data_IF_741546756531
#
_entry.id   IF_741546756531
#
_cell.length_a   1.000
_cell.length_b   1.000
_cell.length_c   1.000
_cell.angle_alpha   90.00
_cell.angle_beta   90.00
_cell.angle_gamma   90.00
#
_symmetry.space_group_name_H-M   'P 1'
#
loop_
_entity.id
_entity.type
_entity.pdbx_description
1 polymer ?
#
# COMPACT_ATOMS: atom_id res chain seq x y z
N UNK A 1 12.22 -3.33 -10.14
CA UNK A 1 11.22 -2.44 -9.45
C UNK A 1 11.79 -1.90 -8.19
N UNK A 2 12.75 -1.97 -7.70
CA UNK A 2 13.30 -0.77 -6.48
C UNK A 2 13.03 0.79 -6.67
N UNK A 3 12.82 0.86 -8.13
CA UNK A 3 12.17 2.15 -8.44
C UNK A 3 10.80 2.81 -9.15
N UNK A 4 10.08 1.17 -9.02
CA UNK A 4 8.96 1.54 -9.77
C UNK A 4 8.15 2.40 -9.14
N UNK A 5 8.13 2.97 -8.02
CA UNK A 5 7.17 4.27 -7.38
C UNK A 5 8.42 5.94 -7.99
N UNK A 6 9.46 5.32 -9.04
CA UNK A 6 10.10 6.74 -9.34
C UNK A 6 10.03 6.71 -11.20
N UNK A 7 9.79 5.77 -11.39
CA UNK A 7 9.07 5.57 -13.17
C UNK A 7 8.03 6.55 -13.75
N UNK A 8 7.19 7.00 -12.89
CA UNK A 8 6.01 8.17 -13.45
C UNK A 8 6.14 9.36 -13.62
N UNK A 9 5.89 10.44 -14.97
CA UNK A 9 5.99 11.43 -14.80
C UNK A 9 5.23 12.54 -13.92
N UNK A 10 4.49 11.64 -13.28
CA UNK A 10 3.72 12.96 -13.00
C UNK A 10 3.83 12.56 -11.53
N UNK A 11 3.39 13.72 -10.20
CA UNK A 11 3.35 13.12 -8.98
C UNK A 11 1.88 12.62 -8.83
N UNK A 12 0.97 13.42 -9.03
CA UNK A 12 -0.05 12.38 -9.17
C UNK A 12 -0.45 10.75 -9.82
N UNK A 13 -0.06 10.79 -10.53
CA UNK A 13 0.48 9.12 -10.73
C UNK A 13 1.26 8.50 -9.67
N UNK A 14 2.38 8.83 -9.24
CA UNK A 14 2.92 8.18 -8.29
C UNK A 14 2.14 8.27 -7.00
N UNK A 15 1.44 9.21 -6.65
CA UNK A 15 0.28 9.13 -5.47
C UNK A 15 -1.03 7.72 -5.68
N UNK A 16 -0.88 7.92 -7.21
CA UNK A 16 -2.17 6.56 -7.72
C UNK A 16 -1.86 4.94 -7.13
N UNK A 17 -0.35 5.28 -7.55
CA UNK A 17 0.57 3.91 -6.96
C UNK A 17 0.58 3.29 -5.94
N UNK A 18 1.36 4.51 -5.09
CA UNK A 18 1.25 4.24 -3.55
C UNK A 18 -0.19 3.66 -2.85
N UNK A 19 -1.03 4.09 -3.47
CA UNK A 19 -2.20 4.42 -2.84
C UNK A 19 -2.80 3.12 -3.21
N UNK A 20 -3.10 2.35 -4.46
CA UNK A 20 -3.61 1.16 -4.86
C UNK A 20 -2.43 0.12 -4.83
N UNK A 21 -1.25 0.03 -4.68
CA UNK A 21 -0.02 -0.82 -4.35
C UNK A 21 -0.62 -1.10 -2.45
N UNK A 22 -0.82 -0.16 -1.60
CA UNK A 22 -1.35 0.08 -0.19
C UNK A 22 -2.44 -1.10 -0.39
N UNK A 23 -3.28 -0.59 -1.36
CA UNK A 23 -4.90 -1.37 -0.85
C UNK A 23 -4.91 -2.79 -1.33
N UNK A 24 -4.11 -2.67 -2.63
CA UNK A 24 -3.96 -4.31 -2.80
C UNK A 24 -3.15 -5.08 -1.79
N UNK A 25 -2.33 -4.61 -1.24
CA UNK A 25 -1.41 -5.09 -0.21
C UNK A 25 -2.29 -5.50 0.65
N UNK A 26 -3.24 -4.85 1.19
CA UNK A 26 -3.87 -5.31 2.64
C UNK A 26 -5.20 -6.24 1.78
N UNK A 27 -5.89 -5.87 1.08
CA UNK A 27 -6.74 -6.92 -0.02
C UNK A 27 -5.57 -8.58 -0.15
N UNK A 28 -4.66 -9.06 -0.31
CA UNK A 28 -3.87 -9.83 -0.51
C UNK A 28 -3.47 -10.14 1.05
N UNK A 29 -3.51 -9.27 2.13
CA UNK A 29 -3.01 -9.69 3.50
C UNK A 29 -4.22 -10.87 4.47
N UNK A 30 -5.30 -9.89 3.92
CA UNK A 30 -7.12 -10.22 4.53
C UNK A 30 -6.97 -11.51 3.70
N UNK A 31 -6.76 -11.93 2.03
CA UNK A 31 -7.47 -13.05 1.71
C UNK A 31 -6.39 -14.79 2.12
N UNK A 32 -5.01 -13.97 2.47
CA UNK A 32 -3.89 -14.63 2.21
C UNK A 32 -3.13 -15.20 3.36
N UNK A 33 -2.82 -14.46 3.90
CA UNK A 33 -2.18 -13.70 4.60
C UNK A 33 -2.36 -14.20 6.46
N UNK A 34 -4.14 -13.89 6.67
CA UNK A 34 -4.58 -13.87 8.09
C UNK A 34 -4.25 -12.84 8.36
N UNK A 35 -4.03 -11.72 7.77
CA UNK A 35 -3.37 -10.31 8.31
C UNK A 35 -4.53 -9.34 8.16
N UNK A 36 -4.89 -8.62 9.17
CA UNK A 36 -5.95 -7.61 9.36
C UNK A 36 -5.48 -6.22 9.54
N UNK A 37 -5.61 -5.30 8.34
CA UNK A 37 -5.24 -4.23 8.35
C UNK A 37 -6.05 -2.98 7.01
N UNK A 38 -5.48 -2.20 7.46
CA UNK A 38 -6.03 -0.90 6.68
C UNK A 38 -7.53 -1.16 6.44
N UNK A 39 -8.18 -0.86 5.90
CA UNK A 39 -9.57 -1.42 5.41
C UNK A 39 -10.30 -3.07 6.23
N UNK A 40 -9.60 -3.47 6.30
CA UNK A 40 -9.92 -4.97 6.94
C UNK A 40 -9.49 -4.89 8.64
N UNK A 41 -8.94 -4.00 8.51
CA UNK A 41 -8.31 -3.73 9.99
C UNK A 41 -9.43 -3.68 11.27
N UNK A 42 -9.14 -3.17 12.60
CA UNK A 42 -10.56 -2.76 13.17
C UNK A 42 -9.66 -1.03 13.67
N UNK A 43 -9.48 -0.51 13.40
CA UNK A 43 -8.53 1.04 13.19
C UNK A 43 -8.63 1.79 12.08
N UNK A 44 -8.48 2.93 11.75
CA UNK A 44 -8.58 3.74 10.70
C UNK A 44 -7.47 3.35 9.88
N UNK A 45 -7.63 3.36 8.44
CA UNK A 45 -6.65 2.81 7.82
C UNK A 45 -5.40 4.03 7.47
N UNK A 46 -5.62 5.32 7.49
CA UNK A 46 -4.27 6.16 7.62
C UNK A 46 -3.12 6.08 8.43
N UNK A 47 -3.02 5.46 9.92
CA UNK A 47 -1.95 5.24 10.43
C UNK A 47 -1.20 4.50 9.46
N UNK A 48 -1.62 3.21 9.37
CA UNK A 48 -1.18 2.07 8.62
C UNK A 48 -0.66 2.32 6.93
N UNK A 49 -1.25 3.20 6.39
CA UNK A 49 -0.84 4.26 4.71
C UNK A 49 -0.10 4.79 5.14
N UNK A 50 0.30 5.65 6.73
CA UNK A 50 1.73 6.26 7.00
C UNK A 50 2.61 5.52 6.95
N UNK A 51 2.61 4.22 7.67
CA UNK A 51 3.71 3.45 7.74
C UNK A 51 4.13 2.61 6.35
N UNK A 52 3.36 2.76 5.81
CA UNK A 52 3.59 1.97 4.12
C UNK A 52 4.69 2.95 3.52
N UNK A 53 4.35 4.56 3.37
CA UNK A 53 4.97 5.51 2.77
C UNK A 53 6.41 5.58 3.83
N UNK A 54 6.49 5.97 5.04
CA UNK A 54 7.31 5.50 6.06
C UNK A 54 8.34 4.96 5.35
N UNK A 55 7.93 3.33 5.52
CA UNK A 55 8.43 2.08 4.92
C UNK A 55 8.96 2.02 3.58
N UNK A 56 8.46 2.81 2.63
CA UNK A 56 8.49 2.85 1.13
C UNK A 56 9.95 4.02 0.70
N UNK A 57 9.79 5.00 1.86
CA UNK A 57 10.88 6.36 2.15
C UNK A 57 12.00 5.30 2.68
N UNK A 58 12.13 4.64 3.63
CA UNK A 58 13.07 3.47 4.52
C UNK A 58 13.57 3.26 3.49
N UNK A 59 12.84 2.57 2.31
CA UNK A 59 13.69 1.26 1.19
C UNK A 59 13.89 1.86 -0.16
N UNK A 60 13.92 3.55 0.14
CA UNK A 60 14.55 4.04 -1.04
C UNK A 60 14.06 4.00 -2.24
N UNK A 61 12.71 3.49 -1.90
CA UNK A 61 11.56 3.81 -3.19
C UNK A 61 10.84 5.03 -3.83
N UNK A 62 11.07 6.36 -3.14
CA UNK A 62 10.21 7.26 -3.74
C UNK A 62 11.39 7.83 -4.29
N UNK A 63 10.40 9.10 -5.07
CA UNK A 63 11.44 9.46 -6.11
C UNK A 63 12.32 11.07 -5.21
N UNK A 64 12.99 11.45 -5.76
CA UNK A 64 14.01 12.13 -5.81
C UNK A 64 13.44 13.30 -5.25
N UNK A 65 12.05 13.95 -5.95
CA UNK A 65 11.24 15.07 -5.51
C UNK A 65 10.10 14.80 -4.46
N UNK A 66 10.53 13.13 -3.47
CA UNK A 66 9.86 13.44 -2.34
C UNK A 66 9.57 14.20 -1.50
N UNK A 67 8.75 14.64 -0.58
CA UNK A 67 8.96 15.94 0.34
C UNK A 67 7.73 15.90 1.00
N UNK A 68 7.84 16.04 2.37
CA UNK A 68 6.40 16.36 3.71
C UNK A 68 5.38 16.83 3.07
N UNK A 69 5.31 17.78 1.62
CA UNK A 69 4.33 18.57 1.03
C UNK A 69 3.62 17.45 -0.05
N UNK A 70 4.50 16.42 -0.61
CA UNK A 70 4.81 15.47 -1.44
C UNK A 70 3.68 14.23 -0.92
N UNK A 71 4.28 14.09 0.67
CA UNK A 71 3.71 13.37 1.78
C UNK A 71 2.03 13.47 1.86
N UNK A 72 2.39 14.57 2.26
CA UNK A 72 1.08 15.50 2.98
C UNK A 72 -0.32 15.54 1.66
N UNK A 73 0.39 15.90 0.46
CA UNK A 73 -0.91 15.51 -0.85
C UNK A 73 -1.22 14.25 -1.01
N UNK A 74 -0.33 13.06 -1.51
CA UNK A 74 -0.59 11.98 -1.18
C UNK A 74 -1.60 11.23 -0.14
N UNK A 75 -1.34 11.51 1.08
CA UNK A 75 -2.09 11.44 2.06
C UNK A 75 -3.49 12.47 2.16
N UNK A 76 -3.68 12.92 1.86
CA UNK A 76 -5.07 13.79 1.40
C UNK A 76 -5.63 13.24 0.05
N UNK A 77 -5.16 12.61 -0.89
CA UNK A 77 -5.60 12.28 -2.25
C UNK A 77 -5.99 10.84 -1.89
N UNK A 78 -5.62 9.95 -0.75
CA UNK A 78 -5.44 8.66 -0.33
C UNK A 78 -7.05 9.00 0.62
N UNK A 79 -7.43 9.83 1.43
CA UNK A 79 -8.58 10.28 2.31
C UNK A 79 -10.04 10.41 1.48
N UNK A 80 -9.79 12.03 0.40
CA UNK A 80 -10.64 12.77 0.14
C UNK A 80 -10.97 12.33 -1.64
N UNK A 81 -10.09 11.67 -2.07
CA UNK A 81 -10.56 10.98 -3.33
C UNK A 81 -11.51 9.90 -3.61
N UNK A 82 -12.26 10.04 -4.73
CA UNK A 82 -13.57 9.31 -4.64
C UNK A 82 -13.15 7.22 -5.32
N UNK A 83 -11.71 7.30 -6.30
CA UNK A 83 -11.01 6.62 -7.11
C UNK A 83 -10.12 5.90 -6.18
N UNK A 84 -8.95 6.88 -5.61
CA UNK A 84 -7.80 6.72 -4.78
C UNK A 84 -7.66 6.66 -3.47
N UNK A 85 -9.07 5.84 -3.12
CA UNK A 85 -9.51 5.82 -1.10
C UNK A 85 -8.87 4.65 -0.53
N UNK A 86 -7.87 5.23 0.51
CA UNK A 86 -7.81 3.49 0.97
C UNK A 86 -8.76 3.47 2.20
N UNK A 87 -9.74 3.41 2.22
CA UNK A 87 -11.02 2.74 2.81
C UNK A 87 -12.07 2.06 1.85
N UNK A 88 -11.49 1.89 1.00
CA UNK A 88 -12.44 1.29 -0.05
C UNK A 88 -11.43 0.09 -0.92
N UNK A 89 -12.00 -0.99 -0.39
CA UNK A 89 -11.09 -2.31 -1.36
C UNK A 89 -10.78 -1.96 -3.02
N UNK A 90 -9.88 -2.36 -3.79
CA UNK A 90 -9.75 -2.38 -5.12
C UNK A 90 -9.39 -3.92 -5.00
N UNK A 91 -10.25 -4.11 -6.18
CA UNK A 91 -9.57 -5.44 -7.21
C UNK A 91 -8.87 -5.93 -8.16
N UNK A 92 -8.19 -6.92 -8.56
CA UNK A 92 -7.60 -7.08 -9.53
C UNK A 92 -8.34 -6.48 -10.83
N UNK A 93 -9.37 -6.44 -11.13
CA UNK A 93 -10.45 -5.89 -12.39
C UNK A 93 -10.26 -4.47 -12.60
N UNK A 94 -10.68 -4.02 -10.97
CA UNK A 94 -10.45 -2.29 -11.03
C UNK A 94 -9.15 -1.90 -11.90
N UNK A 95 -8.08 -2.34 -11.26
CA UNK A 95 -7.01 -1.96 -11.97
C UNK A 95 -6.55 -2.15 -13.09
N UNK A 96 -6.77 -3.23 -13.72
CA UNK A 96 -6.47 -3.73 -15.02
C UNK A 96 -7.32 -2.88 -15.88
N UNK A 97 -8.66 -2.66 -15.33
CA UNK A 97 -9.55 -1.54 -16.07
C UNK A 97 -8.96 -0.19 -15.91
N UNK A 98 -8.61 0.43 -14.97
CA UNK A 98 -8.50 1.47 -14.44
C UNK A 98 -6.65 2.13 -15.57
N UNK A 99 -5.72 0.88 -15.04
CA UNK A 99 -4.83 1.55 -15.56
C UNK A 99 -4.23 0.74 -17.65
N UNK A 100 -5.36 0.07 -17.65
CA UNK A 100 -5.35 -0.43 -19.23
C UNK A 100 -4.45 -1.55 -19.18
N UNK A 101 -3.65 -2.07 -18.05
CA UNK A 101 -2.68 -3.18 -18.20
C UNK A 101 -2.88 -4.30 -17.62
N UNK A 102 -2.74 -5.43 -18.07
CA UNK A 102 -2.94 -6.79 -17.24
C UNK A 102 -1.36 -7.46 -16.43
N UNK A 103 -0.81 -6.55 -16.88
CA UNK A 103 0.44 -6.39 -15.68
C UNK A 103 0.25 -5.80 -14.75
N UNK A 104 -0.16 -4.84 -14.47
CA UNK A 104 -0.28 -3.89 -13.24
C UNK A 104 -0.49 -4.22 -11.97
N UNK A 105 -1.46 -5.09 -12.01
CA UNK A 105 -1.56 -5.72 -10.61
C UNK A 105 -0.83 -6.22 -10.28
N UNK A 106 0.17 -7.20 -10.87
CA UNK A 106 1.46 -8.02 -10.51
C UNK A 106 2.15 -6.76 -10.07
N UNK A 107 2.51 -5.72 -10.86
CA UNK A 107 3.44 -5.00 -10.69
C UNK A 107 3.51 -3.85 -9.33
N UNK A 108 2.20 -3.72 -9.01
CA UNK A 108 1.52 -2.90 -7.58
C UNK A 108 1.69 -3.79 -6.57
N UNK A 109 1.52 -5.46 -6.79
CA UNK A 109 1.89 -6.09 -5.37
C UNK A 109 3.08 -6.03 -5.64
N UNK A 110 3.86 -6.72 -5.90
CA UNK A 110 5.53 -6.31 -6.39
C UNK A 110 6.40 -5.11 -5.67
N UNK A 111 5.33 -4.27 -5.71
CA UNK A 111 6.15 -2.73 -5.31
C UNK A 111 5.49 -2.85 -3.87
N UNK A 112 4.54 -3.52 -3.63
CA UNK A 112 3.88 -3.64 -1.99
C UNK A 112 4.77 -4.67 -1.29
N UNK A 113 5.22 -5.31 -1.63
CA UNK A 113 6.37 -6.28 -1.03
C UNK A 113 7.34 -5.71 -1.10
N UNK A 114 8.62 -5.11 -1.46
CA UNK A 114 9.06 -4.12 -1.72
C UNK A 114 9.58 -3.42 -0.73
N UNK A 115 8.37 -2.70 -0.87
CA UNK A 115 8.03 -1.86 0.71
C UNK A 115 8.31 -2.36 2.53
N UNK A 116 7.73 -3.34 2.34
CA UNK A 116 8.30 -4.48 3.29
C UNK A 116 9.19 -5.22 3.55
N UNK A 117 10.28 -4.87 2.51
CA UNK A 117 11.63 -5.55 2.72
C UNK A 117 11.56 -6.75 2.18
N UNK A 118 10.47 -7.08 1.54
CA UNK A 118 9.70 -8.55 0.49
C UNK A 118 10.45 -8.71 -0.55
N UNK A 119 12.01 -9.10 -0.82
CA UNK A 119 12.80 -9.36 -2.33
C UNK A 119 12.03 -10.39 -3.05
N UNK A 120 12.06 -9.95 -4.46
CA UNK A 120 11.39 -10.14 -5.51
C UNK A 120 10.94 -11.66 -5.91
N UNK A 121 9.40 -12.37 -5.73
CA UNK A 121 9.51 -13.24 -6.41
C UNK A 121 8.72 -14.73 -5.78
N UNK A 122 9.02 -14.65 -4.56
CA UNK A 122 8.41 -15.25 -3.33
C UNK A 122 6.84 -15.17 -2.85
N UNK A 123 5.89 -14.92 -3.98
CA UNK A 123 4.65 -14.78 -3.16
C UNK A 123 4.49 -13.79 -1.89
N UNK A 124 3.54 -13.57 -1.20
CA UNK A 124 3.29 -12.85 -0.36
C UNK A 124 3.72 -13.45 0.91
N UNK A 125 4.83 -12.78 1.39
CA UNK A 125 5.40 -12.72 2.59
C UNK A 125 4.42 -12.21 4.00
N UNK A 126 4.63 -12.86 4.83
CA UNK A 126 4.77 -12.19 6.47
C UNK A 126 4.83 -10.54 6.44
N UNK A 127 4.20 -10.01 7.50
CA UNK A 127 4.31 -8.60 7.97
C UNK A 127 5.70 -8.57 8.64
N UNK A 128 6.83 -7.36 7.98
CA UNK A 128 8.14 -7.82 9.22
C UNK A 128 7.51 -7.29 10.47
N UNK A 129 8.65 -8.18 11.28
CA UNK A 129 8.27 -8.10 12.67
C UNK A 129 8.32 -6.78 13.71
N UNK A 130 8.65 -5.62 12.74
CA UNK A 130 8.89 -4.69 13.41
C UNK A 130 7.23 -3.75 13.08
N UNK A 131 6.28 -4.55 12.38
CA UNK A 131 4.83 -4.21 12.16
C UNK A 131 3.57 -4.24 13.11
N UNK A 132 3.54 -2.75 13.07
CA UNK A 132 2.19 -3.03 14.28
C UNK A 132 0.56 -3.70 13.92
N UNK A 133 0.31 -4.41 14.12
CA UNK A 133 -0.84 -5.79 13.53
C UNK A 133 -1.87 -4.44 13.99
N UNK A 134 -2.64 -4.10 13.17
CA UNK A 134 -4.15 -3.65 13.53
C UNK A 134 -4.60 -5.10 14.30
N UNK A 135 -4.54 -6.13 13.89
CA UNK A 135 -5.33 -7.37 14.48
C UNK A 135 -5.55 -8.10 15.52
N UNK A 136 -5.14 -7.27 16.40
CA UNK A 136 -5.27 -7.39 17.82
C UNK A 136 -6.59 -6.49 18.36
N UNK A 137 -7.41 -7.35 18.87
CA UNK A 137 -7.93 -6.72 20.33
C UNK A 137 -7.78 -8.07 21.32
N UNK A 138 -7.08 -7.33 22.49
CA UNK A 138 -6.40 -8.22 23.37
C UNK A 138 -7.82 -8.50 23.78
N UNK A 139 -8.69 -9.77 23.48
CA UNK A 139 -9.99 -10.28 24.91
C UNK A 139 -9.05 -10.52 25.78
N UNK A 140 -8.76 -9.29 26.63
CA UNK A 140 -8.92 -9.41 28.36
C UNK A 140 -9.96 -10.17 28.82
N UNK A 141 -9.60 -11.87 29.88
CA UNK A 141 -10.44 -12.13 30.53
C UNK A 141 -11.62 -11.58 30.93
N UNK A 142 -12.71 -12.49 30.67
CA UNK A 142 -14.16 -11.94 31.21
C UNK A 142 -14.68 -12.71 31.70
#
# INVERSE_FOLDING_TARGET
MANFFQEFDTETKTYEMLIDSFRLRCDDDYAYGRHYHGIYGQQPALPVFRDFLTRAKAAGMLPRWWNEDKESACVRMAVEDEHFNIEFAVEKHDIVEHYKDGFMPMRLRMAAENVYGGGYGMGQRPMPEDYECQCRMDWGER
#
